data_IF_696081258766
#
_entry.id   IF_696081258766
#
_cell.length_a   1.000
_cell.length_b   1.000
_cell.length_c   1.000
_cell.angle_alpha   90.00
_cell.angle_beta   90.00
_cell.angle_gamma   90.00
#
_symmetry.space_group_name_H-M   'P 1'
#
loop_
_entity.id
_entity.type
_entity.pdbx_description
1 polymer ?
#
# COMPACT_ATOMS: atom_id res chain seq x y z
N UNK A 1 -9.43 2.51 11.02
CA UNK A 1 -9.36 3.15 13.00
C UNK A 1 -8.72 4.15 13.21
N UNK A 2 -9.77 4.95 14.01
CA UNK A 2 -9.37 6.37 14.74
C UNK A 2 -8.92 7.33 13.64
N UNK A 3 -9.24 6.98 12.35
CA UNK A 3 -9.25 8.07 11.28
C UNK A 3 -10.77 9.12 11.43
N UNK A 4 -10.23 10.32 11.39
CA UNK A 4 -11.55 11.27 11.32
C UNK A 4 -11.46 12.18 9.85
N UNK A 5 -13.17 12.08 10.15
CA UNK A 5 -13.69 12.78 8.78
C UNK A 5 -14.97 13.76 9.43
N UNK A 6 -14.92 14.81 8.35
CA UNK A 6 -16.06 16.37 8.84
C UNK A 6 -16.63 16.25 7.54
N UNK A 7 -18.57 15.36 8.31
CA UNK A 7 -19.78 15.47 7.47
C UNK A 7 -20.64 16.27 8.21
N UNK A 8 -21.68 17.21 7.69
CA UNK A 8 -22.66 17.38 7.74
C UNK A 8 -22.50 18.38 9.51
N UNK A 9 -21.20 19.34 9.15
CA UNK A 9 -21.25 20.48 10.50
C UNK A 9 -20.47 19.42 11.49
N UNK A 10 -20.29 17.70 11.72
CA UNK A 10 -19.58 16.78 12.58
C UNK A 10 -18.28 16.75 12.70
N UNK A 11 -17.65 16.05 13.18
CA UNK A 11 -16.35 15.16 13.58
C UNK A 11 -17.01 13.66 13.63
N UNK A 12 -16.20 12.90 12.45
CA UNK A 12 -16.97 11.36 13.03
C UNK A 12 -15.67 11.17 13.28
N UNK A 13 -15.22 9.88 14.17
CA UNK A 13 -13.60 8.61 14.44
C UNK A 13 -14.45 7.46 13.93
N UNK A 14 -14.10 6.94 12.83
CA UNK A 14 -13.53 5.96 12.57
C UNK A 14 -13.27 4.86 13.83
N UNK A 15 -14.23 3.56 14.46
CA UNK A 15 -13.80 3.35 15.06
C UNK A 15 -14.05 1.38 14.92
N UNK A 16 -14.73 1.45 13.86
CA UNK A 16 -15.38 -0.36 13.52
C UNK A 16 -14.93 -0.83 12.20
N UNK A 17 -14.18 -1.58 12.47
CA UNK A 17 -14.24 -2.41 11.06
C UNK A 17 -15.74 -3.09 10.49
N UNK A 18 -16.15 -2.43 9.21
CA UNK A 18 -17.47 -3.11 9.45
C UNK A 18 -17.91 -4.78 9.08
N UNK A 19 -18.59 -4.90 10.23
CA UNK A 19 -18.73 -6.46 9.99
C UNK A 19 -20.67 -6.92 9.81
N UNK A 20 -21.12 -7.20 9.04
CA UNK A 20 -22.20 -7.85 8.76
C UNK A 20 -23.42 -8.58 9.53
N UNK A 21 -23.94 -8.52 10.21
CA UNK A 21 -24.83 -9.42 11.49
C UNK A 21 -24.98 -10.55 11.22
N UNK A 22 -25.43 -10.95 9.55
CA UNK A 22 -25.92 -12.50 9.49
C UNK A 22 -24.83 -13.23 8.18
N UNK A 23 -23.61 -12.39 8.05
CA UNK A 23 -22.88 -12.51 6.58
C UNK A 23 -22.21 -14.32 6.87
N UNK A 24 -22.82 -15.51 5.65
CA UNK A 24 -22.35 -16.77 5.79
C UNK A 24 -20.24 -16.32 5.27
N UNK A 25 -20.07 -15.26 4.80
CA UNK A 25 -18.61 -15.01 4.94
C UNK A 25 -17.74 -13.88 5.45
N UNK A 26 -16.34 -13.83 5.26
CA UNK A 26 -15.76 -13.46 6.01
C UNK A 26 -15.50 -11.77 6.04
N UNK A 27 -16.21 -11.66 6.77
CA UNK A 27 -16.18 -9.65 6.53
C UNK A 27 -15.11 -8.97 6.11
N UNK A 28 -14.26 -9.78 6.29
CA UNK A 28 -12.82 -8.87 5.76
C UNK A 28 -11.81 -9.75 5.11
N UNK A 29 -11.15 -10.27 4.53
CA UNK A 29 -9.79 -11.33 4.33
C UNK A 29 -8.75 -11.20 4.99
N UNK A 30 -8.53 -11.98 5.60
CA UNK A 30 -7.24 -12.64 6.35
C UNK A 30 -5.81 -13.09 5.04
N UNK A 31 -4.96 -12.32 5.45
CA UNK A 31 -3.95 -12.35 4.54
C UNK A 31 -2.75 -12.13 5.16
N UNK A 32 -1.58 -12.73 4.92
CA UNK A 32 -0.10 -12.15 5.43
C UNK A 32 0.98 -11.96 4.92
N UNK A 33 1.56 -11.03 5.56
CA UNK A 33 2.59 -9.71 4.66
C UNK A 33 3.83 -9.47 5.23
N UNK A 34 5.17 -9.84 4.74
CA UNK A 34 6.21 -9.87 5.28
C UNK A 34 7.06 -8.82 4.64
N UNK A 35 7.80 -8.29 5.50
CA UNK A 35 9.27 -7.46 4.88
C UNK A 35 10.12 -8.15 4.74
N UNK A 36 10.87 -8.52 4.03
CA UNK A 36 12.04 -9.14 3.64
C UNK A 36 13.19 -8.90 4.36
N UNK A 37 13.49 -9.87 5.38
CA UNK A 37 15.16 -9.76 5.88
C UNK A 37 16.05 -9.29 5.54
N UNK A 38 16.52 -8.82 4.40
CA UNK A 38 17.65 -8.74 3.63
C UNK A 38 17.82 -7.12 3.40
N UNK A 39 19.06 -6.83 4.21
CA UNK A 39 18.72 -4.71 4.65
C UNK A 39 18.98 -4.52 2.99
N UNK A 40 19.41 -5.02 2.32
CA UNK A 40 19.56 -4.27 0.64
C UNK A 40 18.51 -4.50 0.18
N UNK A 41 17.24 -5.67 0.59
CA UNK A 41 15.85 -5.75 0.02
C UNK A 41 15.32 -4.79 0.38
N UNK A 42 14.67 -5.58 1.49
CA UNK A 42 13.33 -5.00 2.28
C UNK A 42 12.28 -5.00 1.87
N UNK A 43 12.22 -5.88 0.40
CA UNK A 43 11.16 -5.54 -0.22
C UNK A 43 9.71 -6.22 0.72
N UNK A 44 8.65 -5.56 0.32
CA UNK A 44 7.16 -6.40 1.31
C UNK A 44 6.69 -7.54 0.66
N UNK A 45 6.37 -8.52 1.10
CA UNK A 45 5.75 -9.87 0.56
C UNK A 45 4.43 -10.09 0.95
N UNK A 46 3.30 -10.35 0.12
CA UNK A 46 2.33 -10.60 0.52
C UNK A 46 1.71 -11.90 -0.31
N UNK A 47 0.80 -12.62 0.93
CA UNK A 47 0.44 -14.31 0.95
C UNK A 47 -1.01 -13.96 1.30
N UNK A 48 -2.18 -14.81 0.18
CA UNK A 48 -3.35 -15.21 1.25
C UNK A 48 -3.47 -16.09 1.31
N UNK A 49 -2.25 -17.42 1.64
CA UNK A 49 -2.38 -18.77 1.76
C UNK A 49 -1.48 -18.55 3.13
N UNK A 50 -1.70 -19.16 4.01
CA UNK A 50 -0.42 -19.05 5.44
C UNK A 50 0.82 -19.64 4.83
N UNK A 51 1.87 -19.09 5.44
CA UNK A 51 3.53 -19.77 5.01
C UNK A 51 3.43 -20.75 5.38
N UNK A 52 4.33 -21.26 4.55
CA UNK A 52 4.91 -23.03 5.00
C UNK A 52 5.68 -22.74 6.27
N UNK A 53 6.18 -24.17 6.81
CA UNK A 53 6.38 -23.68 7.91
C UNK A 53 8.19 -23.59 7.80
N UNK A 54 8.85 -23.86 6.15
CA UNK A 54 10.04 -23.71 6.17
C UNK A 54 10.18 -22.15 6.10
N UNK A 55 9.02 -21.17 5.87
CA UNK A 55 9.16 -19.84 5.09
C UNK A 55 8.83 -19.48 3.57
N UNK A 56 9.21 -18.53 3.18
CA UNK A 56 8.53 -18.34 1.66
C UNK A 56 9.66 -17.34 1.14
N UNK A 57 10.12 -17.82 -0.26
CA UNK A 57 11.20 -16.72 -0.71
C UNK A 57 10.61 -15.62 -1.07
N UNK A 58 11.24 -14.45 -1.05
CA UNK A 58 11.40 -12.88 -1.26
C UNK A 58 11.19 -12.71 -2.57
N UNK A 59 9.83 -11.92 -3.38
CA UNK A 59 9.52 -12.06 -4.80
C UNK A 59 10.71 -11.02 -5.77
N UNK A 60 11.77 -10.18 -5.09
CA UNK A 60 12.24 -9.37 -5.71
C UNK A 60 13.91 -9.69 -5.44
N UNK A 61 14.57 -10.15 -4.14
CA UNK A 61 15.60 -10.63 -4.30
C UNK A 61 16.16 -12.42 -3.87
N UNK A 62 14.91 -13.13 -3.69
CA UNK A 62 14.79 -14.40 -3.65
C UNK A 62 15.39 -15.22 -2.04
N UNK A 63 15.60 -14.48 -1.15
CA UNK A 63 15.93 -15.15 -0.15
C UNK A 63 15.07 -15.24 0.60
N UNK A 64 15.24 -16.32 1.58
CA UNK A 64 14.31 -16.79 2.59
C UNK A 64 13.65 -16.10 3.51
N UNK A 65 12.30 -15.82 3.57
CA UNK A 65 11.62 -15.10 4.78
C UNK A 65 11.29 -15.83 5.47
N UNK A 66 11.54 -16.12 6.95
CA UNK A 66 11.75 -17.18 7.88
C UNK A 66 9.71 -16.86 8.34
N UNK A 67 9.09 -18.34 8.78
CA UNK A 67 7.76 -18.08 8.86
C UNK A 67 7.41 -17.19 9.73
N UNK A 68 8.30 -17.18 11.24
CA UNK A 68 8.14 -15.98 12.54
C UNK A 68 8.23 -14.61 11.83
N UNK A 69 8.30 -13.53 10.57
CA UNK A 69 8.26 -13.01 9.95
C UNK A 69 7.17 -12.57 9.37
N UNK A 70 6.50 -13.18 9.32
CA UNK A 70 5.56 -13.56 8.46
C UNK A 70 4.26 -12.95 9.57
N UNK A 71 3.45 -11.62 9.31
CA UNK A 71 2.52 -11.07 10.24
C UNK A 71 1.28 -11.66 9.87
N UNK A 72 0.03 -11.60 10.34
CA UNK A 72 -1.33 -11.92 10.03
C UNK A 72 -1.91 -10.22 10.11
N UNK A 73 -2.44 -10.19 8.64
CA UNK A 73 -3.02 -8.39 8.30
C UNK A 73 -4.62 -8.88 7.99
N UNK A 74 -5.08 -8.08 7.90
CA UNK A 74 -6.77 -8.33 7.51
C UNK A 74 -6.67 -7.00 6.52
N UNK A 75 -7.50 -7.48 5.01
CA UNK A 75 -8.12 -6.59 4.27
C UNK A 75 -9.67 -5.87 4.70
N UNK A 76 -9.88 -5.06 5.03
CA UNK A 76 -11.54 -4.41 5.11
C UNK A 76 -12.06 -4.84 3.88
N UNK A 77 -13.27 -5.47 4.14
CA UNK A 77 -13.98 -5.55 2.72
C UNK A 77 -14.89 -4.50 2.70
N UNK A 78 -15.46 -4.16 3.51
CA UNK A 78 -16.83 -3.60 3.83
C UNK A 78 -16.64 -2.07 4.04
N UNK A 79 -15.50 -1.57 4.36
CA UNK A 79 -15.31 -0.23 4.78
C UNK A 79 -15.16 -0.46 5.84
N UNK A 80 -15.29 0.85 6.83
CA UNK A 80 -15.17 1.07 8.32
C UNK A 80 -16.41 2.04 8.70
N UNK A 81 -17.05 1.86 10.26
CA UNK A 81 -17.84 2.10 10.97
C UNK A 81 -17.63 3.43 11.92
N UNK A 82 -18.01 4.80 11.91
CA UNK A 82 -17.74 5.52 12.84
C UNK A 82 -18.19 5.40 14.01
N UNK A 83 -17.94 6.08 15.36
CA UNK A 83 -18.21 5.55 16.88
C UNK A 83 -19.92 6.53 16.74
N UNK A 84 -20.69 6.07 17.08
CA UNK A 84 -21.88 6.91 17.55
C UNK A 84 -21.84 8.33 18.37
N UNK A 85 -20.39 8.48 19.03
CA UNK A 85 -20.28 9.89 19.37
C UNK A 85 -19.72 10.99 18.42
N UNK A 86 -20.06 11.72 17.44
CA UNK A 86 -19.69 12.61 17.18
C UNK A 86 -19.05 14.16 17.83
N UNK A 87 -18.44 14.51 17.27
CA UNK A 87 -17.88 16.10 18.03
C UNK A 87 -18.10 16.80 17.03
N UNK A 88 -18.14 18.50 17.64
CA UNK A 88 -18.31 19.68 16.91
C UNK A 88 -16.52 19.19 16.16
N UNK A 89 -16.45 20.16 14.76
CA UNK A 89 -15.59 20.15 14.37
C UNK A 89 -14.45 21.23 14.54
N UNK A 90 -13.29 20.88 14.76
CA UNK A 90 -12.39 21.31 15.10
C UNK A 90 -11.78 22.60 14.10
N UNK A 91 -11.11 24.20 15.42
CA UNK A 91 -11.27 24.68 14.18
C UNK A 91 -9.64 24.69 13.56
N UNK A 92 -8.89 23.63 13.55
CA UNK A 92 -8.28 23.31 12.79
C UNK A 92 -8.75 22.01 11.95
N UNK A 93 -7.66 21.66 10.92
CA UNK A 93 -7.95 20.41 10.21
C UNK A 93 -7.59 19.15 11.14
N UNK A 94 -8.57 18.27 11.26
CA UNK A 94 -8.20 16.74 12.18
C UNK A 94 -6.71 16.71 11.59
N UNK A 95 -5.43 15.62 12.26
CA UNK A 95 -4.34 15.44 12.06
C UNK A 95 -4.65 14.01 11.35
N UNK A 96 -4.16 13.65 10.10
CA UNK A 96 -4.34 12.10 9.70
C UNK A 96 -2.95 11.78 10.66
N UNK A 97 -3.65 10.56 11.69
CA UNK A 97 -3.20 9.64 12.42
C UNK A 97 -2.08 8.17 11.60
N UNK A 98 -2.70 8.08 10.15
CA UNK A 98 -1.55 7.16 10.09
C UNK A 98 -1.29 7.75 8.75
N UNK A 99 0.47 7.22 8.50
CA UNK A 99 1.07 7.06 7.19
C UNK A 99 0.81 5.35 6.70
N UNK A 100 0.19 5.34 5.96
CA UNK A 100 -0.06 4.53 4.92
C UNK A 100 0.95 4.39 3.71
N UNK A 101 1.79 3.63 3.37
CA UNK A 101 2.67 3.61 1.91
C UNK A 101 1.95 2.29 1.12
N UNK A 102 2.50 3.24 -0.64
CA UNK A 102 1.83 1.96 -1.45
C UNK A 102 3.21 1.14 -1.78
N UNK A 103 3.24 0.29 -2.15
CA UNK A 103 4.37 -1.14 -2.32
C UNK A 103 3.69 -1.72 -3.80
N UNK A 104 4.29 -2.15 -4.18
CA UNK A 104 4.37 -2.98 -5.45
C UNK A 104 4.88 -4.41 -5.22
N UNK A 105 3.49 -5.36 -5.25
CA UNK A 105 3.92 -7.17 -4.75
C UNK A 105 3.73 -7.55 -6.29
N UNK A 106 3.23 -7.05 -6.98
CA UNK A 106 3.56 -7.98 -8.63
C UNK A 106 2.50 -9.07 -8.33
N UNK A 107 1.81 -9.19 -9.87
CA UNK A 107 1.03 -10.40 -9.96
C UNK A 107 1.20 -11.60 -10.80
N UNK A 108 1.75 -12.36 -10.36
CA UNK A 108 1.88 -13.90 -11.68
C UNK A 108 1.37 -13.59 -12.74
N UNK A 109 -0.05 -13.53 -12.67
CA UNK A 109 -1.25 -13.16 -13.78
C UNK A 109 -1.43 -12.59 -14.23
N UNK A 110 -0.32 -11.14 -14.04
CA UNK A 110 -0.16 -9.69 -14.89
C UNK A 110 -0.45 -10.14 -16.06
N UNK A 111 -0.93 -9.13 -17.11
CA UNK A 111 -0.60 -9.27 -18.57
C UNK A 111 -0.26 -8.10 -19.28
N UNK A 112 1.21 -8.85 -19.70
CA UNK A 112 2.62 -7.76 -19.77
C UNK A 112 1.49 -6.93 -21.39
N UNK A 113 1.53 -5.97 -21.66
CA UNK A 113 1.46 -5.78 -22.79
C UNK A 113 2.01 -4.88 -23.58
N UNK A 114 3.25 -4.14 -23.06
CA UNK A 114 4.44 -3.70 -23.71
C UNK A 114 5.87 -4.32 -23.05
N UNK A 115 6.69 -4.00 -23.56
CA UNK A 115 7.96 -3.83 -23.28
C UNK A 115 9.18 -3.34 -23.91
N UNK A 116 9.87 -1.87 -23.72
CA UNK A 116 10.27 -1.08 -24.78
C UNK A 116 11.65 -0.88 -23.86
N UNK A 117 12.46 -0.25 -24.78
CA UNK A 117 14.49 0.09 -24.24
C UNK A 117 14.51 0.99 -25.20
N UNK A 118 14.39 2.55 -24.17
CA UNK A 118 15.06 3.58 -24.42
C UNK A 118 16.38 3.92 -24.36
N UNK A 119 16.71 4.81 -25.14
CA UNK A 119 18.39 5.45 -24.88
C UNK A 119 18.05 6.88 -24.59
N UNK A 120 18.59 7.09 -23.35
CA UNK A 120 18.37 8.35 -23.02
C UNK A 120 19.88 9.01 -22.97
N UNK A 121 19.93 9.83 -22.65
CA UNK A 121 21.67 10.50 -22.69
C UNK A 121 22.54 9.56 -22.27
N UNK A 122 23.88 9.58 -22.79
CA UNK A 122 25.35 8.96 -22.65
C UNK A 122 25.21 7.52 -22.74
N UNK A 123 24.40 6.68 -23.50
CA UNK A 123 24.04 5.22 -23.61
C UNK A 123 23.23 4.53 -22.65
N UNK A 124 22.48 5.76 -21.49
CA UNK A 124 21.67 5.60 -20.11
C UNK A 124 20.55 4.30 -21.09
N UNK A 125 20.23 3.08 -20.39
CA UNK A 125 18.99 2.15 -21.22
C UNK A 125 18.13 2.61 -20.03
N UNK A 126 17.01 2.83 -20.14
CA UNK A 126 15.33 3.02 -19.55
C UNK A 126 14.60 1.81 -20.20
N UNK A 127 14.57 0.88 -19.71
CA UNK A 127 13.51 -0.45 -19.46
C UNK A 127 12.10 0.08 -19.45
N UNK A 128 11.01 -0.25 -19.99
CA UNK A 128 10.09 0.38 -19.41
C UNK A 128 9.00 -1.18 -19.73
N UNK A 129 8.02 -1.56 -18.90
CA UNK A 129 7.37 -2.66 -18.89
C UNK A 129 5.71 -1.82 -18.51
N UNK A 130 4.87 -2.19 -19.55
CA UNK A 130 3.60 -1.88 -19.19
C UNK A 130 2.68 -3.00 -18.78
N UNK A 131 2.18 -3.12 -17.78
CA UNK A 131 0.76 -4.36 -17.55
C UNK A 131 -0.31 -4.01 -16.59
N UNK A 132 -1.24 -4.51 -17.53
CA UNK A 132 -2.71 -4.55 -17.10
C UNK A 132 -3.12 -5.47 -15.54
N UNK A 133 -3.93 -4.71 -14.79
CA UNK A 133 -4.40 -5.75 -13.55
C UNK A 133 -2.89 -6.69 -12.86
N UNK A 134 -1.85 -5.53 -12.76
CA UNK A 134 -0.81 -5.85 -11.89
C UNK A 134 -1.20 -5.73 -10.52
N UNK A 135 -0.63 -5.69 -8.99
CA UNK A 135 -1.13 -5.45 -7.57
C UNK A 135 -0.54 -4.83 -7.34
N UNK A 136 -0.76 -3.81 -6.43
CA UNK A 136 -0.18 -3.16 -5.22
C UNK A 136 -0.97 -3.92 -4.08
N UNK A 137 -0.23 -3.08 -2.95
CA UNK A 137 -0.28 -2.81 -1.77
C UNK A 137 -0.57 -1.89 -1.07
N UNK A 138 -1.45 -1.48 0.30
CA UNK A 138 -1.15 -0.41 0.80
C UNK A 138 -1.21 -1.00 2.22
N UNK A 139 0.01 -0.56 2.85
CA UNK A 139 0.07 -0.68 3.87
C UNK A 139 -0.34 0.29 5.20
N UNK A 140 -0.96 -0.07 5.76
CA UNK A 140 -0.68 0.95 7.45
C UNK A 140 0.38 0.60 8.51
N UNK A 141 1.16 1.71 8.45
CA UNK A 141 2.39 1.47 9.28
C UNK A 141 1.93 1.73 10.86
N UNK A 142 0.70 1.45 11.29
CA UNK A 142 0.71 1.24 12.53
C UNK A 142 -0.40 0.09 12.83
N UNK A 143 0.01 -0.24 14.10
CA UNK A 143 -0.49 -1.99 14.10
C UNK A 143 -1.94 -1.52 15.25
N UNK A 144 -2.44 -2.32 14.86
CA UNK A 144 -4.46 -2.65 15.64
C UNK A 144 -4.81 -3.50 16.48
N UNK A 145 -5.46 -3.12 17.26
CA UNK A 145 -6.13 -4.22 18.07
C UNK A 145 -7.52 -4.35 17.66
N UNK A 146 -7.75 -5.30 17.15
CA UNK A 146 -9.49 -5.83 16.36
C UNK A 146 -10.28 -6.52 16.85
N UNK A 147 -11.43 -6.54 17.46
CA UNK A 147 -12.11 -7.39 18.16
C UNK A 147 -13.06 -8.40 16.92
N UNK A 148 -12.55 -9.76 17.38
CA UNK A 148 -12.89 -10.66 16.23
C UNK A 148 -14.82 -10.53 15.73
N UNK A 149 -15.28 -10.16 17.15
CA UNK A 149 -16.91 -10.48 16.97
C UNK A 149 -17.68 -8.42 16.87
N UNK A 150 -17.39 -8.22 16.70
CA UNK A 150 -17.77 -6.89 16.36
C UNK A 150 -16.90 -5.87 15.58
N UNK A 151 -16.06 -6.09 15.61
CA UNK A 151 -15.32 -5.08 14.63
C UNK A 151 -14.11 -3.74 15.14
N UNK A 152 -14.77 -3.58 16.66
CA UNK A 152 -14.19 -2.56 17.26
C UNK A 152 -12.94 -2.73 17.05
N UNK A 153 -12.10 -1.60 17.00
CA UNK A 153 -10.44 -1.86 16.28
C UNK A 153 -9.88 -0.21 17.07
N UNK A 154 -8.92 -0.27 17.99
CA UNK A 154 -8.15 1.07 18.30
C UNK A 154 -6.75 0.47 17.90
N UNK A 155 -5.93 1.94 17.87
CA UNK A 155 -4.41 1.95 17.16
C UNK A 155 -3.60 1.40 18.67
N UNK A 156 -2.37 1.01 18.23
CA UNK A 156 -1.86 0.98 19.30
C UNK A 156 -0.89 2.21 19.99
N UNK A 157 -1.41 2.90 19.67
CA UNK A 157 -0.87 4.35 20.02
C UNK A 157 -1.84 5.05 21.07
N UNK A 158 -2.72 4.86 20.74
CA UNK A 158 -4.42 4.89 21.62
C UNK A 158 -3.99 3.58 22.51
N UNK A 159 -3.84 3.08 22.63
CA UNK A 159 -3.42 1.90 23.63
C UNK A 159 -2.95 2.47 25.67
N UNK A 160 -1.18 3.41 24.56
CA UNK A 160 -0.29 3.72 25.39
C UNK A 160 -0.98 4.29 26.34
N UNK A 161 -2.50 5.00 26.34
CA UNK A 161 -2.94 6.10 27.51
C UNK A 161 -4.02 5.24 28.02
N UNK A 162 -3.77 3.64 28.21
CA UNK A 162 -4.16 2.59 28.88
C UNK A 162 -3.45 1.84 30.36
N UNK A 163 -3.69 2.17 31.48
CA UNK A 163 -3.41 1.43 32.53
C UNK A 163 -2.75 -0.24 31.87
N UNK A 164 -1.86 -0.92 32.27
CA UNK A 164 -1.90 -2.27 31.22
C UNK A 164 -1.67 -2.74 30.09
N UNK A 165 -2.04 -1.27 29.37
CA UNK A 165 -1.38 -2.23 27.87
C UNK A 165 -0.16 -2.19 27.64
N UNK A 166 -0.01 -3.22 27.01
CA UNK A 166 1.14 -4.06 26.34
C UNK A 166 1.17 -4.08 24.70
N UNK A 167 1.44 -3.29 23.99
CA UNK A 167 1.79 -2.93 22.58
C UNK A 167 2.29 -4.46 22.15
N UNK A 168 3.07 -5.01 22.36
CA UNK A 168 3.82 -5.98 21.94
C UNK A 168 2.97 -7.49 22.60
N UNK A 169 1.78 -7.38 23.04
CA UNK A 169 0.71 -8.77 22.83
C UNK A 169 0.00 -9.12 21.95
N UNK A 170 -0.07 -10.20 22.02
CA UNK A 170 -0.52 -10.63 20.75
C UNK A 170 -2.34 -10.21 20.83
N UNK A 171 -3.03 -10.53 21.75
CA UNK A 171 -4.65 -9.88 22.09
C UNK A 171 -4.53 -9.32 23.22
N UNK A 172 -5.78 -8.39 23.47
CA UNK A 172 -5.46 -7.79 24.82
C UNK A 172 -6.95 -7.49 24.83
N UNK A 173 -7.61 -7.61 25.99
CA UNK A 173 -8.56 -7.95 26.45
C UNK A 173 -9.23 -6.71 27.19
N UNK A 174 -10.34 -5.86 26.49
CA UNK A 174 -11.15 -4.55 26.95
C UNK A 174 -12.22 -4.31 26.44
N UNK A 175 -13.10 -4.06 27.47
CA UNK A 175 -14.82 -3.46 27.29
C UNK A 175 -15.26 -2.83 27.08
N UNK A 176 -15.82 -2.54 25.76
CA UNK A 176 -16.06 -1.97 24.66
C UNK A 176 -17.34 -2.33 23.87
N UNK A 177 -17.81 -1.63 23.61
CA UNK A 177 -19.25 -1.28 22.50
C UNK A 177 -19.31 -1.80 21.27
N UNK A 178 -20.32 -2.51 20.91
CA UNK A 178 -20.65 -3.10 18.84
C UNK A 178 -20.78 -1.29 18.72
N UNK A 179 -20.79 -1.44 17.44
CA UNK A 179 -21.53 -0.37 16.54
C UNK A 179 -22.88 -0.19 16.75
N UNK A 180 -23.49 -0.87 17.43
CA UNK A 180 -24.87 -0.63 17.85
C UNK A 180 -25.19 -0.36 19.21
N UNK A 181 -24.54 -0.35 19.84
CA UNK A 181 -24.20 0.53 21.62
C UNK A 181 -24.53 -1.03 22.72
N UNK A 182 -24.42 -2.24 21.95
CA UNK A 182 -24.39 -3.20 23.14
C UNK A 182 -23.12 -3.45 23.40
N UNK A 183 -22.54 -3.89 24.98
CA UNK A 183 -21.47 -4.36 25.22
C UNK A 183 -21.00 -5.61 24.67
N UNK A 184 -20.17 -5.51 24.17
CA UNK A 184 -19.26 -6.31 23.67
C UNK A 184 -18.05 -7.15 24.66
N UNK A 185 -18.30 -8.31 24.66
CA UNK A 185 -16.90 -9.01 25.59
C UNK A 185 -16.22 -10.01 24.70
N UNK A 186 -15.94 -9.81 23.42
CA UNK A 186 -14.85 -9.87 22.36
C UNK A 186 -13.63 -9.44 22.84
N UNK A 187 -12.53 -10.54 22.76
CA UNK A 187 -11.36 -10.35 22.57
C UNK A 187 -10.78 -9.22 21.80
N UNK A 188 -9.73 -8.68 21.96
CA UNK A 188 -8.96 -7.56 20.52
C UNK A 188 -7.74 -8.66 20.81
N UNK A 189 -7.77 -8.65 18.81
CA UNK A 189 -6.59 -9.46 18.76
C UNK A 189 -5.51 -8.60 17.85
N UNK A 190 -4.68 -8.78 18.05
CA UNK A 190 -3.54 -7.72 17.12
C UNK A 190 -3.34 -8.00 15.73
N UNK A 191 -3.72 -7.31 14.74
CA UNK A 191 -3.64 -7.42 13.03
C UNK A 191 -2.94 -5.83 12.88
N UNK A 192 -2.05 -6.08 11.36
CA UNK A 192 -2.04 -5.33 10.59
C UNK A 192 -2.94 -4.78 9.91
N UNK A 193 -3.24 -3.95 9.05
CA UNK A 193 -3.94 -3.80 8.07
C UNK A 193 -3.73 -3.29 6.93
N UNK A 194 -3.98 -3.75 5.76
CA UNK A 194 -3.71 -3.54 4.85
C UNK A 194 -4.85 -3.73 3.86
N UNK A 195 -4.07 -3.51 2.34
CA UNK A 195 -5.43 -3.25 1.29
C UNK A 195 -4.72 -3.51 0.46
N UNK A 196 -4.86 -4.77 -0.66
CA UNK A 196 -4.33 -4.91 -2.07
C UNK A 196 -5.69 -4.58 -2.65
N UNK A 197 -5.37 -3.80 -4.26
CA UNK A 197 -5.80 -3.66 -5.35
C UNK A 197 -5.20 -3.80 -6.41
N UNK A 198 -5.75 -4.06 -7.73
CA UNK A 198 -5.18 -4.51 -9.09
C UNK A 198 -5.58 -3.13 -10.11
N UNK A 199 -4.28 -2.33 -10.73
CA UNK A 199 -4.66 -1.36 -11.56
C UNK A 199 -3.24 -1.55 -12.57
N UNK A 200 -3.93 -0.59 -13.51
CA UNK A 200 -2.57 -0.25 -14.96
C UNK A 200 -1.23 0.07 -13.70
N UNK A 201 -0.23 -0.52 -14.59
CA UNK A 201 1.25 -0.30 -13.94
C UNK A 201 2.25 -0.59 -15.20
N UNK A 202 3.36 0.41 -14.69
CA UNK A 202 4.33 0.91 -15.67
C UNK A 202 5.52 1.04 -14.95
N UNK A 203 6.47 0.04 -15.17
CA UNK A 203 7.72 -0.45 -14.90
C UNK A 203 8.53 0.47 -15.33
N UNK A 204 9.45 1.33 -14.62
CA UNK A 204 10.55 2.14 -15.42
C UNK A 204 11.75 1.64 -14.32
N UNK A 205 12.63 0.96 -15.23
CA UNK A 205 14.07 0.87 -15.11
C UNK A 205 15.22 1.14 -15.63
N UNK A 206 15.81 2.10 -14.44
CA UNK A 206 17.60 2.44 -15.19
C UNK A 206 18.24 1.68 -14.69
N UNK A 207 19.87 1.35 -15.93
CA UNK A 207 20.66 0.09 -15.73
C UNK A 207 21.70 1.18 -15.18
N UNK A 208 21.59 1.94 -14.24
CA UNK A 208 23.16 2.84 -13.71
C UNK A 208 23.05 2.98 -12.22
N UNK A 209 24.15 3.25 -12.00
CA UNK A 209 24.52 3.40 -10.65
C UNK A 209 23.57 4.08 -9.66
N UNK A 210 22.84 4.80 -10.41
CA UNK A 210 22.50 5.93 -9.68
C UNK A 210 20.94 5.58 -8.89
N UNK A 211 20.56 4.41 -9.82
CA UNK A 211 19.18 3.76 -9.28
C UNK A 211 19.49 2.68 -7.92
N UNK A 212 20.63 2.86 -7.16
CA UNK A 212 20.83 2.37 -6.00
C UNK A 212 20.59 3.40 -4.60
N UNK A 213 20.59 4.65 -5.32
CA UNK A 213 20.31 6.04 -4.58
C UNK A 213 18.69 6.13 -4.44
N UNK A 214 18.13 5.71 -2.98
CA UNK A 214 16.52 5.84 -2.75
C UNK A 214 16.20 7.46 -3.39
N UNK A 215 17.03 7.87 -2.85
CA UNK A 215 16.80 9.64 -2.65
C UNK A 215 16.26 9.91 -4.04
N UNK A 216 17.37 9.81 -4.78
CA UNK A 216 17.59 9.88 -6.38
C UNK A 216 16.64 9.55 -6.82
N UNK A 217 16.29 8.07 -6.74
CA UNK A 217 15.47 7.36 -7.36
C UNK A 217 13.75 8.14 -6.93
N UNK A 218 13.31 8.55 -5.86
CA UNK A 218 12.36 9.25 -5.06
C UNK A 218 12.16 11.10 -5.94
N UNK A 219 13.58 11.85 -6.14
CA UNK A 219 13.82 12.65 -7.09
C UNK A 219 13.18 12.79 -8.62
N UNK A 220 13.64 11.77 -8.84
CA UNK A 220 13.38 11.20 -10.38
C UNK A 220 11.72 10.67 -10.67
N UNK A 221 11.06 9.64 -9.60
CA UNK A 221 10.04 9.93 -9.77
C UNK A 221 9.05 11.04 -9.73
N UNK A 222 8.99 11.50 -8.57
CA UNK A 222 8.53 13.17 -8.81
C UNK A 222 8.33 13.77 -9.86
N UNK A 223 9.40 13.70 -10.29
CA UNK A 223 9.61 14.73 -11.40
C UNK A 223 8.72 13.93 -12.91
N UNK A 224 8.89 12.84 -12.67
CA UNK A 224 8.21 12.00 -13.73
C UNK A 224 6.65 11.81 -13.62
N UNK A 225 6.20 11.87 -12.21
CA UNK A 225 4.93 12.36 -12.04
C UNK A 225 4.32 13.56 -12.75
N UNK A 226 5.56 14.99 -11.83
CA UNK A 226 4.52 16.13 -12.51
C UNK A 226 4.50 16.00 -13.80
N UNK A 227 5.57 15.65 -15.01
CA UNK A 227 5.83 16.00 -16.15
C UNK A 227 4.58 15.10 -17.03
N UNK A 228 4.37 13.60 -16.31
CA UNK A 228 2.81 12.89 -16.75
C UNK A 228 2.08 13.55 -16.74
N UNK A 229 1.37 14.28 -15.76
CA UNK A 229 0.46 14.71 -15.47
C UNK A 229 0.04 16.08 -16.43
N UNK A 230 1.46 17.04 -16.65
CA UNK A 230 1.15 18.31 -17.65
C UNK A 230 1.55 17.63 -19.12
N UNK A 231 1.57 16.59 -19.17
CA UNK A 231 2.09 15.92 -20.63
C UNK A 231 0.78 14.91 -21.31
N UNK A 232 0.28 14.18 -20.43
CA UNK A 232 -0.94 13.90 -20.70
C UNK A 232 -2.16 14.53 -20.77
N UNK A 233 -2.33 15.62 -20.14
CA UNK A 233 -3.59 17.11 -19.39
C UNK A 233 -4.68 16.14 -18.31
N UNK A 234 -3.93 15.29 -17.15
CA UNK A 234 -4.39 14.72 -16.02
C UNK A 234 -4.54 15.47 -15.29
N UNK A 235 -5.32 15.15 -13.89
CA UNK A 235 -5.23 15.41 -12.71
C UNK A 235 -4.01 14.61 -11.92
N UNK A 236 -2.92 15.31 -10.70
CA UNK A 236 -1.92 14.53 -10.83
C UNK A 236 -2.32 13.79 -10.12
N UNK A 237 -3.22 13.84 -9.45
CA UNK A 237 -3.93 12.48 -8.73
C UNK A 237 -4.71 11.17 -8.96
N UNK A 238 -4.56 11.49 -10.35
CA UNK A 238 -5.33 10.10 -11.43
C UNK A 238 -4.13 9.36 -11.34
N UNK A 239 -2.56 9.48 -10.90
CA UNK A 239 -1.50 8.92 -10.91
C UNK A 239 -1.04 9.06 -9.93
N UNK A 240 -0.04 7.77 -9.50
CA UNK A 240 0.72 7.89 -8.41
C UNK A 240 2.12 7.00 -8.59
N UNK A 241 3.05 6.61 -7.86
CA UNK A 241 4.30 5.73 -8.07
C UNK A 241 4.74 5.58 -6.58
N UNK A 242 5.33 4.67 -6.28
CA UNK A 242 6.34 3.81 -5.85
C UNK A 242 7.65 3.25 -6.07
N UNK A 243 8.31 3.14 -5.05
CA UNK A 243 10.01 2.26 -5.43
C UNK A 243 9.68 0.81 -5.18
N UNK A 244 10.25 0.10 -5.79
CA UNK A 244 10.33 -1.37 -5.70
C UNK A 244 11.92 -1.82 -6.17
N UNK A 245 12.02 -2.36 -5.21
CA UNK A 245 13.61 -2.87 -5.55
C UNK A 245 13.71 -4.40 -5.74
N UNK A 246 14.37 -4.58 -7.20
CA UNK A 246 15.02 -5.67 -7.83
C UNK A 246 16.10 -6.00 -7.65
N UNK A 247 16.35 -7.39 -8.16
CA UNK A 247 17.93 -7.61 -8.43
C UNK A 247 18.19 -7.30 -10.01
N UNK A 248 19.38 -6.15 -9.99
CA UNK A 248 20.04 -6.07 -11.32
C UNK A 248 20.80 -6.38 -11.39
N UNK A 249 21.66 -7.54 -12.19
CA UNK A 249 22.64 -8.33 -12.32
C UNK A 249 23.29 -8.66 -10.94
N UNK A 250 24.37 -8.13 -10.24
CA UNK A 250 24.88 -8.75 -8.78
C UNK A 250 23.84 -7.59 -7.79
N UNK A 251 23.51 -6.33 -8.08
CA UNK A 251 23.36 -5.70 -7.32
C UNK A 251 22.07 -5.61 -7.18
N UNK A 252 21.09 -4.73 -6.13
CA UNK A 252 19.74 -4.61 -5.61
C UNK A 252 19.87 -2.84 -6.23
N UNK A 253 18.54 -2.63 -6.89
CA UNK A 253 18.61 -1.53 -7.80
C UNK A 253 16.86 -0.86 -7.61
N UNK A 254 16.75 0.37 -7.49
CA UNK A 254 15.78 0.81 -7.43
C UNK A 254 14.63 0.95 -8.69
N UNK A 255 13.44 -0.15 -9.11
CA UNK A 255 12.46 0.67 -10.06
C UNK A 255 11.78 1.78 -9.21
N UNK A 256 11.15 2.02 -10.48
CA UNK A 256 9.86 3.32 -10.53
C UNK A 256 8.56 2.50 -10.97
N UNK A 257 7.68 2.68 -9.99
CA UNK A 257 6.49 1.87 -10.31
C UNK A 257 5.64 3.07 -10.30
N UNK A 258 4.91 3.58 -11.59
CA UNK A 258 3.76 4.23 -11.81
C UNK A 258 2.59 3.47 -12.27
N UNK A 259 1.56 3.85 -11.57
CA UNK A 259 -0.03 3.33 -11.68
C UNK A 259 -0.72 4.23 -11.59
N UNK A 260 -1.95 4.03 -12.20
CA UNK A 260 -3.10 4.33 -11.94
C UNK A 260 -3.84 4.23 -10.33
N UNK A 261 -4.45 5.75 -10.18
CA UNK A 261 -4.84 5.95 -8.46
C UNK A 261 -5.92 5.21 -8.22
N UNK A 262 -6.41 4.76 -9.49
CA UNK A 262 -7.90 4.09 -9.58
C UNK A 262 -7.84 2.68 -9.34
N UNK A 263 -8.45 1.51 -9.10
CA UNK A 263 -8.93 0.28 -9.13
C UNK A 263 -9.37 0.17 -10.07
N UNK A 264 -8.93 -1.12 -10.86
CA UNK A 264 -8.86 -1.45 -12.30
C UNK A 264 -8.48 -0.63 -13.08
N UNK A 265 -7.83 0.55 -12.74
CA UNK A 265 -6.56 1.33 -13.98
C UNK A 265 -7.81 2.26 -14.73
N UNK A 266 -7.54 3.49 -15.08
CA UNK A 266 -7.66 3.88 -16.04
C UNK A 266 -7.28 4.16 -17.71
N UNK A 267 -6.10 3.70 -17.47
CA UNK A 267 -5.17 3.70 -18.77
C UNK A 267 -4.07 4.99 -18.90
N UNK A 268 -4.01 5.39 -18.03
CA UNK A 268 -3.28 6.89 -18.04
C UNK A 268 -1.69 6.35 -18.42
N UNK A 269 -1.20 5.61 -16.88
CA UNK A 269 0.13 5.06 -16.88
C UNK A 269 0.74 3.93 -18.44
N UNK A 270 -0.65 3.37 -19.28
CA UNK A 270 -0.46 2.87 -20.40
C UNK A 270 -0.14 3.41 -21.49
N UNK A 271 -0.69 4.77 -21.43
CA UNK A 271 0.14 5.88 -22.91
C UNK A 271 1.20 6.27 -22.37
N UNK A 272 2.03 6.04 -22.01
CA UNK A 272 3.61 6.49 -21.67
C UNK A 272 4.10 5.35 -22.79
N UNK A 273 3.53 3.96 -23.01
CA UNK A 273 4.31 3.11 -23.68
C UNK A 273 3.95 2.58 -24.39
N UNK A 274 3.50 3.33 -25.62
CA UNK A 274 2.93 3.19 -26.75
C UNK A 274 3.71 3.09 -27.59
N UNK A 275 3.15 2.45 -29.06
CA UNK A 275 3.90 1.77 -29.86
C UNK A 275 5.27 3.70 -30.71
N UNK A 276 4.97 4.57 -30.78
CA UNK A 276 5.43 5.38 -31.16
C UNK A 276 6.46 6.30 -30.53
N UNK A 277 6.51 6.08 -28.78
CA UNK A 277 7.62 6.40 -28.18
C UNK A 277 7.73 7.26 -27.73
N UNK A 278 7.00 8.45 -28.55
CA UNK A 278 6.77 10.16 -27.99
C UNK A 278 6.48 10.04 -27.19
N UNK A 279 5.49 9.85 -26.40
CA UNK A 279 4.58 10.29 -25.08
C UNK A 279 6.17 10.27 -24.39
N UNK A 280 6.56 9.42 -23.65
CA UNK A 280 7.39 9.33 -22.84
C UNK A 280 8.99 10.14 -23.18
N UNK A 281 9.33 10.41 -24.49
CA UNK A 281 10.00 11.16 -24.68
C UNK A 281 9.93 13.03 -24.44
N UNK A 282 8.46 13.01 -24.66
CA UNK A 282 8.11 14.25 -24.09
C UNK A 282 8.04 14.78 -22.81
N UNK A 283 7.60 13.71 -21.70
CA UNK A 283 7.73 13.18 -20.25
C UNK A 283 9.11 13.74 -20.05
N UNK A 284 9.94 13.13 -20.51
CA UNK A 284 11.44 12.87 -20.08
C UNK A 284 11.94 14.58 -19.91
N UNK A 285 11.56 15.00 -21.44
CA UNK A 285 12.37 16.37 -21.48
C UNK A 285 11.62 17.25 -20.69
N UNK A 286 10.41 17.01 -20.17
CA UNK A 286 9.37 18.15 -19.60
C UNK A 286 9.56 18.05 -17.76
N UNK A 287 10.53 16.76 -18.01
CA UNK A 287 10.95 16.50 -16.18
C UNK A 287 12.34 17.23 -16.29
N UNK A 288 12.60 17.32 -16.95
CA UNK A 288 14.35 18.12 -17.16
C UNK A 288 13.95 19.33 -17.19
N UNK A 289 13.29 20.07 -17.65
CA UNK A 289 12.69 21.70 -17.80
C UNK A 289 12.45 22.06 -16.22
#
# INVERSE_FOLDING_TARGET
PDAQVVADGKLYTSRYIRKLPQATGQDWKEVYIAQCGNPACMTWNYKVIEPSSDGEFCISCGNLIEKSRWKEAIEPRKGFIAESKTKNVPLRKPDRSYRSDDYYIGDPTRKIMYKKTFRVFDDEKIQMETSANDSLMVVCNDRFYVCDRCGYAMSSTMGKEEKDFNSYAKSYEKKHKSPWGKDCSGKLYRKELCHSFKTDVVRVTFGTARAKSQATMLSVMYALLEAISSVLDIERTDIKGCLHKVRFERSMIYEIILYDAVAGGAGHVRRLVTEDCGVFQRVVKKAID
#
